data_IF_801260057831
#
_entry.id   IF_801260057831
#
_cell.length_a   1.000
_cell.length_b   1.000
_cell.length_c   1.000
_cell.angle_alpha   90.00
_cell.angle_beta   90.00
_cell.angle_gamma   90.00
#
_symmetry.space_group_name_H-M   'P 1'
#
loop_
_entity.id
_entity.type
_entity.pdbx_description
1 polymer ?
#
# COMPACT_ATOMS: atom_id res chain seq x y z
N UNK A 1 11.98 47.21 5.47
CA UNK A 1 11.40 48.61 5.22
C UNK A 1 12.09 48.95 3.95
N UNK A 2 11.55 48.52 2.54
CA UNK A 2 11.72 49.89 1.10
C UNK A 2 11.17 49.93 0.96
N UNK A 3 11.10 51.08 0.16
CA UNK A 3 9.91 51.50 -0.34
C UNK A 3 9.92 51.93 -1.80
N UNK A 4 9.23 50.93 -2.82
CA UNK A 4 9.40 50.91 -4.18
C UNK A 4 8.35 51.89 -4.85
N UNK A 5 8.26 53.19 -4.81
CA UNK A 5 7.58 53.81 -4.92
C UNK A 5 7.14 53.54 -6.47
N UNK A 6 5.94 53.19 -7.10
CA UNK A 6 5.83 52.81 -8.20
C UNK A 6 5.40 54.10 -9.03
N UNK A 7 6.63 54.50 -9.98
CA UNK A 7 5.96 55.66 -11.06
C UNK A 7 5.19 54.95 -12.22
N UNK A 8 4.20 56.15 -12.49
CA UNK A 8 3.34 56.30 -13.16
C UNK A 8 4.07 56.40 -14.19
N UNK A 9 3.39 55.27 -15.30
CA UNK A 9 3.75 55.49 -16.77
C UNK A 9 2.78 56.13 -17.45
N UNK A 10 2.99 57.35 -18.01
CA UNK A 10 1.82 57.84 -18.35
C UNK A 10 1.48 57.53 -20.05
N UNK A 11 -0.21 57.14 -19.69
CA UNK A 11 -0.38 56.15 -20.87
C UNK A 11 -0.67 57.24 -21.93
N UNK A 12 -0.38 56.97 -23.26
CA UNK A 12 -0.24 58.35 -24.16
C UNK A 12 -1.72 57.86 -25.11
N UNK A 13 -2.73 58.74 -24.57
CA UNK A 13 -4.15 58.52 -25.44
C UNK A 13 -3.84 58.69 -26.85
N UNK A 14 -3.30 58.15 -27.56
CA UNK A 14 -3.16 57.71 -29.64
C UNK A 14 -4.92 58.46 -29.38
N UNK A 15 -4.82 59.44 -29.84
CA UNK A 15 -6.38 59.84 -30.51
C UNK A 15 -6.55 58.94 -31.97
N UNK A 16 -6.88 58.44 -32.11
CA UNK A 16 -7.42 57.07 -33.36
C UNK A 16 -8.11 58.16 -34.44
N UNK A 17 -7.50 58.46 -35.75
CA UNK A 17 -7.89 59.18 -36.52
C UNK A 17 -9.24 58.32 -36.93
N UNK A 18 -10.36 59.22 -36.14
CA UNK A 18 -11.89 59.27 -37.20
C UNK A 18 -11.74 59.32 -38.91
N UNK A 19 -11.36 57.81 -39.05
CA UNK A 19 -11.60 57.81 -40.63
C UNK A 19 -13.10 57.38 -40.59
N UNK A 20 -13.45 58.75 -41.38
CA UNK A 20 -15.05 58.71 -41.67
C UNK A 20 -15.39 57.78 -42.58
N UNK A 21 -15.51 56.87 -41.97
CA UNK A 21 -16.50 55.64 -42.63
C UNK A 21 -17.38 56.05 -43.77
N UNK A 22 -17.34 56.83 -45.33
CA UNK A 22 -18.75 56.90 -45.66
C UNK A 22 -19.47 55.23 -46.07
N UNK A 23 -20.66 55.16 -45.31
CA UNK A 23 -21.56 54.70 -45.40
C UNK A 23 -22.38 54.83 -46.88
N UNK A 24 -21.26 53.87 -47.87
CA UNK A 24 -22.23 53.32 -49.21
C UNK A 24 -23.45 52.35 -48.46
N UNK A 25 -25.03 52.92 -48.46
CA UNK A 25 -25.75 51.89 -47.98
C UNK A 25 -25.44 50.49 -48.91
N UNK A 26 -25.69 49.44 -48.12
CA UNK A 26 -25.95 48.47 -48.78
C UNK A 26 -26.36 48.01 -49.61
N UNK A 27 -26.61 47.45 -50.84
CA UNK A 27 -27.75 47.13 -51.65
C UNK A 27 -28.20 45.99 -50.84
N UNK A 28 -29.47 45.72 -51.25
CA UNK A 28 -31.06 44.35 -50.71
C UNK A 28 -29.91 43.28 -51.15
N UNK A 29 -29.68 43.51 -52.49
CA UNK A 29 -28.97 42.39 -52.75
C UNK A 29 -27.64 41.81 -52.65
N UNK A 30 -27.20 42.24 -51.96
CA UNK A 30 -25.36 42.25 -51.32
C UNK A 30 -25.91 41.94 -49.61
N UNK A 31 -26.72 42.70 -49.36
CA UNK A 31 -27.51 41.31 -47.76
C UNK A 31 -27.83 40.20 -48.25
N UNK A 32 -28.14 39.88 -49.11
CA UNK A 32 -29.58 38.64 -49.88
C UNK A 32 -28.40 37.19 -49.62
N UNK A 33 -27.08 37.71 -50.50
CA UNK A 33 -25.92 37.06 -50.97
C UNK A 33 -25.56 36.83 -49.24
N UNK A 34 -25.21 37.56 -48.61
CA UNK A 34 -24.49 37.73 -46.92
C UNK A 34 -25.38 36.55 -46.04
N UNK A 35 -26.64 36.67 -46.28
CA UNK A 35 -27.88 35.67 -45.88
C UNK A 35 -27.38 34.28 -46.43
N UNK A 36 -27.52 34.11 -47.50
CA UNK A 36 -27.55 33.21 -48.32
C UNK A 36 -25.86 32.29 -48.10
N UNK A 37 -25.01 33.02 -47.81
CA UNK A 37 -23.45 32.71 -47.46
C UNK A 37 -23.71 32.07 -46.12
N UNK A 38 -23.80 33.01 -45.16
CA UNK A 38 -24.18 32.63 -43.77
C UNK A 38 -25.24 31.77 -43.71
N UNK A 39 -25.94 31.62 -44.48
CA UNK A 39 -26.88 30.16 -44.04
C UNK A 39 -26.34 28.84 -44.23
N UNK A 40 -25.43 28.92 -45.24
CA UNK A 40 -24.68 27.65 -46.06
C UNK A 40 -23.46 27.25 -44.82
N UNK A 41 -22.65 28.47 -44.63
CA UNK A 41 -21.07 28.62 -43.82
C UNK A 41 -21.94 27.80 -42.01
N UNK A 42 -23.16 28.35 -41.69
CA UNK A 42 -23.49 27.60 -40.52
C UNK A 42 -23.54 26.40 -40.83
N UNK A 43 -24.60 25.79 -41.70
CA UNK A 43 -24.80 24.55 -41.91
C UNK A 43 -23.72 23.80 -42.07
N UNK A 44 -23.25 24.00 -42.62
CA UNK A 44 -21.67 23.43 -42.86
C UNK A 44 -21.33 22.90 -41.60
N UNK A 45 -20.98 23.85 -40.69
CA UNK A 45 -20.06 24.12 -39.31
C UNK A 45 -21.30 23.64 -38.31
N UNK A 46 -22.50 23.42 -38.11
CA UNK A 46 -23.36 22.65 -36.97
C UNK A 46 -23.35 21.72 -37.04
N UNK A 47 -22.77 20.45 -38.21
CA UNK A 47 -22.57 19.48 -38.31
C UNK A 47 -21.19 19.10 -38.22
N UNK A 48 -20.46 20.28 -37.40
CA UNK A 48 -19.02 19.36 -36.77
C UNK A 48 -19.05 20.02 -35.53
N UNK A 49 -19.94 20.81 -35.15
CA UNK A 49 -19.87 21.78 -34.03
C UNK A 49 -20.17 20.15 -32.46
N UNK A 50 -20.85 19.13 -33.14
CA UNK A 50 -20.68 17.95 -32.00
C UNK A 50 -20.09 17.26 -31.74
N UNK A 51 -19.21 17.18 -33.07
CA UNK A 51 -17.71 16.27 -33.09
C UNK A 51 -16.68 17.03 -32.24
N UNK A 52 -16.81 18.83 -31.96
CA UNK A 52 -16.06 19.60 -31.55
C UNK A 52 -15.94 19.38 -30.16
N UNK A 53 -17.07 19.28 -29.50
CA UNK A 53 -17.67 19.09 -28.57
C UNK A 53 -17.45 17.43 -27.73
N UNK A 54 -17.63 16.82 -28.59
CA UNK A 54 -17.24 15.34 -28.56
C UNK A 54 -15.63 15.11 -28.19
N UNK A 55 -14.97 15.92 -29.26
CA UNK A 55 -13.59 15.65 -28.70
C UNK A 55 -12.76 17.04 -27.69
N UNK A 56 -13.59 17.77 -27.12
CA UNK A 56 -13.44 18.99 -25.82
C UNK A 56 -13.40 18.26 -24.70
N UNK A 57 -14.29 17.01 -24.79
CA UNK A 57 -14.89 15.89 -23.80
C UNK A 57 -14.22 14.75 -23.51
N UNK A 58 -13.47 14.46 -24.55
CA UNK A 58 -12.76 13.26 -25.18
C UNK A 58 -11.52 13.68 -24.36
N UNK A 59 -10.66 15.25 -24.76
CA UNK A 59 -9.93 15.40 -24.53
C UNK A 59 -9.54 15.96 -22.81
N UNK A 60 -10.46 16.35 -22.05
CA UNK A 60 -10.76 16.61 -20.50
C UNK A 60 -10.63 15.29 -19.66
N UNK A 61 -11.61 14.85 -20.85
CA UNK A 61 -11.28 13.19 -19.83
C UNK A 61 -9.84 12.10 -20.10
N UNK A 62 -9.49 12.42 -21.02
CA UNK A 62 -7.86 11.85 -20.78
C UNK A 62 -7.00 12.74 -20.59
N UNK A 63 -7.59 13.72 -20.07
CA UNK A 63 -6.57 15.21 -19.06
C UNK A 63 -6.83 14.42 -17.91
N UNK A 64 -8.07 14.66 -17.09
CA UNK A 64 -8.01 13.68 -16.12
C UNK A 64 -7.94 12.39 -15.66
N UNK A 65 -7.91 11.58 -16.80
CA UNK A 65 -7.18 9.82 -16.49
C UNK A 65 -5.69 10.08 -16.55
N UNK A 66 -5.04 11.22 -17.21
CA UNK A 66 -3.12 11.25 -16.90
C UNK A 66 -3.40 11.71 -15.16
N UNK A 67 -4.08 12.21 -14.85
CA UNK A 67 -3.76 13.35 -13.55
C UNK A 67 -4.04 12.18 -12.04
N UNK A 68 -5.65 11.81 -12.54
CA UNK A 68 -5.50 10.31 -11.80
C UNK A 68 -4.98 9.24 -11.76
N UNK A 69 -4.03 8.78 -12.47
CA UNK A 69 -2.73 8.19 -12.58
C UNK A 69 -1.47 8.15 -12.19
N UNK A 70 -1.08 9.88 -12.52
CA UNK A 70 -0.29 10.49 -11.81
C UNK A 70 -0.35 10.77 -10.06
N UNK A 71 -1.34 10.53 -9.65
CA UNK A 71 -1.99 10.58 -8.42
C UNK A 71 -2.05 9.30 -7.85
N UNK A 72 -2.47 8.12 -8.52
CA UNK A 72 -2.52 6.46 -8.37
C UNK A 72 -1.06 6.54 -7.79
N UNK A 73 -0.24 6.97 -8.58
CA UNK A 73 1.26 6.62 -8.73
C UNK A 73 1.74 6.95 -7.16
N UNK A 74 1.26 7.70 -7.08
CA UNK A 74 2.39 8.80 -5.80
C UNK A 74 1.96 8.43 -4.59
N UNK A 75 0.50 7.87 -4.90
CA UNK A 75 -0.20 7.08 -3.42
C UNK A 75 0.82 5.86 -3.20
N UNK A 76 0.91 5.11 -4.09
CA UNK A 76 1.73 3.64 -4.40
C UNK A 76 2.97 4.22 -3.73
N UNK A 77 3.52 5.26 -4.79
CA UNK A 77 5.12 5.97 -3.87
C UNK A 77 5.26 5.78 -2.59
N UNK A 78 3.89 6.44 -1.80
CA UNK A 78 3.95 6.92 0.04
C UNK A 78 3.65 5.54 0.68
N UNK A 79 2.61 4.63 0.35
CA UNK A 79 2.91 3.51 0.76
C UNK A 79 3.88 2.56 0.37
N UNK A 80 4.84 2.87 -0.64
CA UNK A 80 6.19 1.66 -0.41
C UNK A 80 7.30 2.09 0.14
N UNK A 81 7.28 3.81 0.49
CA UNK A 81 8.77 4.40 0.97
C UNK A 81 8.40 5.12 2.75
N UNK A 82 7.18 5.31 2.73
CA UNK A 82 6.82 5.78 4.13
C UNK A 82 5.60 5.19 4.84
N UNK A 83 5.48 3.89 4.62
CA UNK A 83 4.62 3.15 5.61
C UNK A 83 5.01 1.59 5.68
N UNK A 84 5.44 0.90 6.88
CA UNK A 84 6.07 0.20 7.38
C UNK A 84 5.56 -1.52 6.39
N UNK A 85 3.88 -0.99 6.86
CA UNK A 85 3.59 -2.39 6.02
C UNK A 85 3.36 -2.38 4.44
N UNK A 86 3.37 -0.89 3.67
CA UNK A 86 2.85 -0.84 2.25
C UNK A 86 1.31 -0.44 2.02
N UNK A 87 0.87 0.32 3.11
CA UNK A 87 -0.26 0.75 3.02
C UNK A 87 -0.43 1.81 2.39
N UNK A 88 -2.06 2.30 1.46
CA UNK A 88 -2.34 3.41 1.17
C UNK A 88 -3.00 4.21 2.49
N UNK A 89 -2.64 5.30 1.82
CA UNK A 89 -3.58 6.67 2.91
C UNK A 89 -4.17 6.47 3.03
N UNK A 90 -5.31 6.82 4.30
CA UNK A 90 -6.85 7.72 4.18
C UNK A 90 -7.39 8.34 3.51
N UNK A 91 -8.55 8.35 2.43
CA UNK A 91 -8.53 9.28 2.18
C UNK A 91 -8.86 10.72 2.96
N UNK A 92 -8.69 11.89 2.61
CA UNK A 92 -9.30 13.07 3.59
C UNK A 92 -11.34 13.46 3.33
N UNK A 93 -11.72 13.28 4.86
CA UNK A 93 -13.34 12.99 5.09
C UNK A 93 -13.78 14.83 5.49
N UNK A 94 -12.56 15.54 5.70
CA UNK A 94 -12.62 16.63 6.72
C UNK A 94 -13.79 17.43 6.76
N UNK A 95 -13.82 17.64 5.37
CA UNK A 95 -16.21 18.42 5.05
C UNK A 95 -16.24 19.58 5.02
N UNK A 96 -15.20 20.50 6.10
CA UNK A 96 -15.68 21.50 6.54
C UNK A 96 -15.65 22.63 5.31
N UNK A 97 -14.64 22.28 4.41
CA UNK A 97 -14.45 23.01 3.09
C UNK A 97 -14.98 22.68 1.73
N UNK A 98 -16.07 21.44 2.05
CA UNK A 98 -16.82 20.95 1.00
C UNK A 98 -15.96 20.31 0.33
N UNK A 99 -14.61 19.67 0.82
CA UNK A 99 -14.10 18.67 0.50
C UNK A 99 -14.34 17.12 0.96
N UNK A 100 -14.96 16.04 0.51
CA UNK A 100 -15.14 14.77 0.78
C UNK A 100 -14.52 14.03 -0.34
N UNK A 101 -13.53 12.53 0.70
CA UNK A 101 -12.78 11.49 0.04
C UNK A 101 -12.28 12.23 -0.56
N UNK A 102 -11.45 13.02 0.00
CA UNK A 102 -10.12 13.76 -1.49
C UNK A 102 -8.87 12.91 -1.10
N UNK A 103 -7.99 13.52 -2.10
CA UNK A 103 -6.73 12.68 -1.91
C UNK A 103 -5.83 13.29 -0.57
N UNK A 104 -6.13 14.83 -0.50
CA UNK A 104 -5.58 15.07 0.68
C UNK A 104 -6.46 16.57 1.59
N UNK A 105 -6.14 17.41 2.34
CA UNK A 105 -7.02 18.57 2.64
C UNK A 105 -6.65 19.81 1.77
N UNK A 106 -7.50 20.75 1.55
CA UNK A 106 -7.50 21.44 0.15
C UNK A 106 -6.18 21.77 0.24
N UNK A 107 -5.39 22.74 1.14
CA UNK A 107 -4.30 23.06 0.87
C UNK A 107 -3.05 21.69 1.07
N UNK A 108 -3.35 20.55 1.30
CA UNK A 108 -2.87 19.38 1.66
C UNK A 108 -2.17 19.43 2.76
N UNK A 109 -2.02 20.37 3.82
CA UNK A 109 -1.73 21.30 5.13
C UNK A 109 -2.23 20.35 6.75
N UNK A 110 -3.33 20.51 6.34
CA UNK A 110 -4.65 19.69 7.16
C UNK A 110 -3.97 18.59 7.62
N UNK A 111 -3.78 18.55 9.30
CA UNK A 111 -3.93 16.76 9.79
C UNK A 111 -4.91 16.08 9.31
N UNK A 112 -4.73 14.97 8.74
CA UNK A 112 -5.30 14.28 8.48
C UNK A 112 -5.00 13.19 8.99
N UNK A 113 -5.45 11.45 9.93
CA UNK A 113 -5.79 10.48 10.40
C UNK A 113 -5.21 9.57 9.50
N UNK A 114 -4.12 9.59 9.12
CA UNK A 114 -3.87 8.52 8.32
C UNK A 114 -3.67 6.67 8.67
N UNK A 115 -4.20 6.70 9.60
CA UNK A 115 -4.57 5.48 9.96
C UNK A 115 -5.97 5.35 9.87
N UNK A 116 -7.09 5.92 10.57
CA UNK A 116 -8.26 6.35 9.92
C UNK A 116 -8.69 6.03 12.12
N UNK A 117 -7.70 6.00 12.58
CA UNK A 117 -8.19 5.96 14.18
C UNK A 117 -9.01 7.34 15.43
N UNK A 118 -8.77 8.13 14.08
CA UNK A 118 -9.94 9.70 14.90
C UNK A 118 -8.69 10.30 15.36
N UNK A 119 -7.33 10.25 15.41
CA UNK A 119 -6.49 11.06 16.34
C UNK A 119 -5.23 11.53 15.60
N UNK A 120 -5.16 12.60 15.68
CA UNK A 120 -4.21 13.53 15.06
C UNK A 120 -2.61 12.93 16.11
N UNK A 121 -1.78 12.46 15.56
CA UNK A 121 -0.37 11.90 16.37
C UNK A 121 0.88 12.96 15.68
N UNK A 122 1.82 13.04 15.89
CA UNK A 122 3.09 13.69 15.15
C UNK A 122 3.83 12.51 14.28
N UNK A 123 3.39 11.82 14.48
CA UNK A 123 3.71 10.55 13.16
C UNK A 123 2.76 10.65 12.10
N UNK A 124 1.70 10.98 12.34
CA UNK A 124 0.75 11.87 11.10
C UNK A 124 1.27 12.93 10.48
N UNK A 125 2.03 13.77 11.19
CA UNK A 125 2.19 15.04 10.45
C UNK A 125 3.79 14.56 9.45
N UNK A 126 4.59 13.68 10.12
CA UNK A 126 5.53 13.72 9.38
C UNK A 126 4.83 12.44 8.06
N UNK A 127 4.48 11.72 7.92
CA UNK A 127 3.72 10.58 6.90
C UNK A 127 2.31 11.75 5.94
N UNK A 128 1.74 12.99 6.42
CA UNK A 128 1.56 13.93 5.55
C UNK A 128 2.49 14.79 4.57
N UNK A 129 3.60 15.08 5.42
CA UNK A 129 4.87 15.79 4.50
C UNK A 129 5.03 15.10 3.56
N UNK A 130 5.40 13.75 3.54
CA UNK A 130 5.94 12.37 3.28
C UNK A 130 5.06 12.26 1.86
N UNK A 131 3.55 12.38 1.98
CA UNK A 131 2.46 12.17 0.63
C UNK A 131 2.72 13.59 -0.07
N UNK A 132 2.78 14.59 0.82
CA UNK A 132 3.05 15.90 -0.06
C UNK A 132 4.34 15.74 -0.83
N UNK A 133 5.29 15.46 -0.57
CA UNK A 133 6.39 14.92 -1.06
C UNK A 133 6.42 13.97 -2.32
N UNK A 134 5.59 13.03 -2.49
CA UNK A 134 5.43 12.44 -3.13
C UNK A 134 4.06 12.94 -4.33
N UNK A 135 2.96 13.21 -3.78
CA UNK A 135 2.47 14.10 -4.52
C UNK A 135 3.35 15.38 -5.46
N UNK A 136 4.40 16.20 -5.01
CA UNK A 136 5.13 16.96 -5.46
C UNK A 136 6.00 16.57 -6.62
N UNK A 137 7.11 15.04 -6.15
CA UNK A 137 7.32 14.31 -7.30
C UNK A 137 7.09 13.60 -8.34
N UNK A 138 5.37 13.97 -8.20
CA UNK A 138 4.80 13.19 -9.59
C UNK A 138 4.62 14.23 -10.66
N UNK A 139 4.59 15.82 -9.96
CA UNK A 139 4.56 16.81 -10.78
C UNK A 139 3.06 17.96 -10.35
N UNK A 140 2.01 16.81 -10.56
CA UNK A 140 1.02 17.24 -9.87
C UNK A 140 0.90 18.85 -9.54
N UNK A 141 0.17 19.72 -10.02
CA UNK A 141 -0.48 20.95 -9.49
C UNK A 141 -1.03 20.80 -8.52
N UNK A 142 -0.70 21.77 -7.09
CA UNK A 142 -1.04 21.27 -5.90
C UNK A 142 -3.19 21.43 -5.90
N UNK A 143 -3.27 21.97 -6.82
CA UNK A 143 -5.07 22.51 -6.99
C UNK A 143 -5.42 21.73 -7.57
N UNK A 144 -4.56 20.96 -8.40
CA UNK A 144 -5.16 19.90 -9.18
C UNK A 144 -5.48 18.51 -8.49
N UNK A 145 -4.94 18.52 -7.21
CA UNK A 145 -4.84 17.34 -6.76
C UNK A 145 -6.52 16.84 -6.05
N UNK A 146 -7.02 17.62 -5.50
CA UNK A 146 -8.41 17.44 -4.90
C UNK A 146 -9.41 17.74 -5.98
N UNK A 147 -9.26 18.77 -6.77
CA UNK A 147 -10.06 19.25 -7.89
C UNK A 147 -9.47 19.25 -9.23
N UNK A 148 -10.40 19.94 -9.84
CA UNK A 148 -9.75 20.56 -11.26
C UNK A 148 -10.05 22.34 -11.24
N UNK A 149 -8.95 22.51 -12.61
CA UNK A 149 -9.06 23.85 -12.23
C UNK A 149 -10.05 24.79 -13.14
N UNK A 150 -11.12 24.32 -12.91
CA UNK A 150 -11.77 24.82 -14.21
C UNK A 150 -12.62 26.43 -13.07
N UNK A 151 -13.67 26.92 -13.88
CA UNK A 151 -14.32 27.99 -12.93
C UNK A 151 -14.99 27.28 -11.97
N UNK A 152 -15.91 26.25 -11.84
CA UNK A 152 -16.56 25.27 -11.22
C UNK A 152 -15.85 24.39 -10.72
N UNK A 153 -14.64 24.50 -9.71
CA UNK A 153 -13.78 23.05 -9.52
C UNK A 153 -14.52 22.12 -9.44
N UNK A 154 -13.74 20.99 -10.17
CA UNK A 154 -14.85 19.51 -9.85
C UNK A 154 -14.10 18.79 -9.12
N UNK A 155 -14.89 18.08 -8.32
CA UNK A 155 -14.00 17.08 -6.96
C UNK A 155 -13.28 16.02 -7.81
N UNK A 156 -12.01 15.79 -7.06
CA UNK A 156 -11.27 14.65 -7.31
C UNK A 156 -11.67 13.97 -6.09
N UNK A 157 -12.13 12.26 -6.39
CA UNK A 157 -12.46 11.35 -5.25
C UNK A 157 -11.70 10.17 -5.04
N UNK A 158 -10.87 10.15 -4.30
CA UNK A 158 -9.82 8.83 -3.49
C UNK A 158 -11.00 7.88 -2.37
N UNK A 159 -11.32 6.97 -3.09
CA UNK A 159 -11.98 5.87 -2.31
C UNK A 159 -10.43 4.82 -2.18
N UNK A 160 -10.62 4.30 -0.92
CA UNK A 160 -10.08 3.11 -0.21
C UNK A 160 -11.27 2.23 -0.35
N UNK A 161 -10.76 0.68 -0.82
CA UNK A 161 -11.80 -0.08 -0.45
C UNK A 161 -11.95 -0.50 1.29
N UNK A 162 -13.11 -0.40 1.76
CA UNK A 162 -13.00 -1.01 3.08
C UNK A 162 -13.55 -2.58 2.48
N UNK A 163 -12.49 -3.13 3.38
CA UNK A 163 -12.85 -5.23 3.51
C UNK A 163 -14.30 -5.12 4.92
N UNK A 164 -14.65 -6.18 4.51
CA UNK A 164 -15.45 -6.67 5.74
C UNK A 164 -15.08 -7.14 6.86
N UNK A 165 -13.81 -7.41 7.25
CA UNK A 165 -13.15 -7.60 8.02
C UNK A 165 -13.15 -6.39 8.51
N UNK A 166 -14.08 -6.03 9.23
CA UNK A 166 -14.42 -4.77 10.37
C UNK A 166 -12.90 -3.93 11.06
N UNK A 167 -11.84 -4.48 11.14
CA UNK A 167 -10.47 -4.13 12.12
C UNK A 167 -9.77 -4.26 11.44
N UNK A 168 -9.42 -3.94 10.27
CA UNK A 168 -7.92 -4.24 9.44
C UNK A 168 -8.51 -3.55 8.06
N UNK A 169 -9.53 -3.57 7.15
CA UNK A 169 -9.55 -2.30 6.30
C UNK A 169 -9.08 -3.15 4.96
N UNK A 170 -7.98 -4.02 4.99
CA UNK A 170 -7.54 -4.42 3.77
C UNK A 170 -8.29 -5.82 3.58
N UNK A 171 -8.16 -6.15 2.30
CA UNK A 171 -8.21 -7.36 1.08
C UNK A 171 -6.77 -7.93 1.80
N UNK A 172 -7.55 -10.10 1.88
CA UNK A 172 -6.55 -10.58 2.11
C UNK A 172 -6.51 -11.46 0.73
N UNK A 173 -5.56 -12.11 0.79
CA UNK A 173 -5.06 -12.98 -0.05
C UNK A 173 -3.98 -14.15 0.06
N UNK A 174 -4.38 -15.28 -0.16
CA UNK A 174 -3.86 -16.44 0.28
C UNK A 174 -2.22 -16.34 -1.05
N UNK A 175 -1.15 -16.79 -0.75
CA UNK A 175 -0.53 -16.67 -1.73
C UNK A 175 0.86 -18.19 -1.32
N UNK A 176 1.73 -18.52 -2.15
CA UNK A 176 2.71 -19.27 -1.51
C UNK A 176 3.99 -18.73 -1.04
N UNK A 177 4.52 -18.53 0.26
CA UNK A 177 5.85 -18.78 0.90
C UNK A 177 6.41 -18.17 -0.38
N UNK A 178 7.10 -19.22 -1.04
CA UNK A 178 8.15 -19.39 -2.34
C UNK A 178 7.84 -19.49 -3.43
N UNK A 179 6.76 -18.45 -3.86
CA UNK A 179 6.10 -18.11 -5.18
C UNK A 179 5.63 -18.55 -5.23
N UNK A 180 5.51 -20.03 -6.48
CA UNK A 180 4.72 -20.67 -6.67
C UNK A 180 4.43 -22.29 -5.73
N UNK A 181 5.49 -22.32 -5.10
CA UNK A 181 5.63 -23.88 -4.22
C UNK A 181 5.64 -22.79 -2.51
N UNK A 182 5.54 -24.08 -1.50
CA UNK A 182 5.66 -24.14 -0.18
C UNK A 182 4.31 -23.64 0.20
N UNK A 183 4.45 -23.45 1.53
CA UNK A 183 3.18 -22.85 2.31
C UNK A 183 2.51 -22.05 1.99
N UNK A 184 1.30 -21.74 2.29
CA UNK A 184 0.33 -20.30 2.17
C UNK A 184 0.27 -19.55 3.51
N UNK A 185 0.70 -18.46 3.13
CA UNK A 185 1.21 -17.10 4.16
C UNK A 185 -0.53 -16.07 3.55
N UNK A 186 -0.70 -15.70 4.25
CA UNK A 186 -2.13 -14.36 3.98
C UNK A 186 -1.40 -13.21 3.42
N UNK A 187 -1.83 -12.42 2.98
CA UNK A 187 -1.14 -10.95 2.09
C UNK A 187 -2.21 -10.05 2.19
N UNK A 188 -2.15 -9.21 3.50
CA UNK A 188 -3.45 -8.02 3.37
C UNK A 188 -2.55 -7.11 2.14
N UNK A 189 -3.86 -6.03 1.39
CA UNK A 189 -3.15 -4.96 0.78
C UNK A 189 -4.28 -4.24 0.51
N UNK A 190 -4.00 -3.03 0.63
CA UNK A 190 -5.11 -1.99 0.22
C UNK A 190 -5.22 -1.78 -1.25
N UNK A 191 -6.24 -1.59 -2.10
CA UNK A 191 -7.04 -1.24 -2.42
C UNK A 191 -7.77 0.17 -2.93
N UNK A 192 -7.63 1.28 -3.57
CA UNK A 192 -8.33 1.85 -3.74
C UNK A 192 -8.53 2.65 -5.39
N UNK A 193 -9.41 3.71 -5.79
CA UNK A 193 -9.44 4.50 -6.80
C UNK A 193 -9.46 5.72 -6.35
N UNK A 194 -8.80 6.32 -7.52
CA UNK A 194 -9.35 7.94 -8.09
C UNK A 194 -10.03 8.46 -9.32
N UNK A 195 -11.04 9.06 -8.64
CA UNK A 195 -11.90 9.45 -9.85
C UNK A 195 -12.27 10.73 -9.92
N UNK A 196 -12.66 11.65 -10.90
CA UNK A 196 -13.37 13.22 -10.94
C UNK A 196 -14.65 13.31 -11.18
N UNK A 197 -14.86 13.82 -10.58
CA UNK A 197 -16.69 13.95 -10.23
C UNK A 197 -17.00 15.24 -11.12
N UNK A 198 -18.67 15.35 -11.31
CA UNK A 198 -18.93 16.44 -12.25
C UNK A 198 -19.76 17.31 -11.26
N UNK A 199 -19.61 17.06 -9.94
CA UNK A 199 -19.28 17.51 -8.33
C UNK A 199 -18.87 18.79 -8.53
N UNK A 200 -19.34 20.03 -8.13
CA UNK A 200 -18.63 21.29 -7.65
C UNK A 200 -18.06 21.17 -6.22
N UNK A 201 -17.16 21.80 -6.03
CA UNK A 201 -16.24 21.74 -4.29
C UNK A 201 -17.81 22.81 -4.09
N UNK A 202 -18.40 22.54 -2.58
CA UNK A 202 -19.31 22.93 -1.93
C UNK A 202 -20.79 22.97 -1.90
N UNK A 203 -20.89 21.87 -3.44
CA UNK A 203 -22.27 21.61 -3.53
C UNK A 203 -22.85 20.75 -3.55
N UNK A 204 -23.78 20.96 -2.07
CA UNK A 204 -24.32 19.63 -1.02
C UNK A 204 -25.22 19.06 -1.64
N UNK A 205 -25.69 19.50 -2.70
CA UNK A 205 -26.74 18.53 -3.53
C UNK A 205 -26.02 17.43 -4.44
N UNK A 206 -24.69 17.30 -4.71
CA UNK A 206 -24.13 16.29 -4.70
C UNK A 206 -23.34 15.01 -4.19
N UNK A 207 -23.49 15.51 -3.37
CA UNK A 207 -23.01 14.56 -1.91
C UNK A 207 -24.11 13.35 -1.70
N UNK A 208 -23.84 11.86 -1.48
CA UNK A 208 -24.46 11.06 -1.09
C UNK A 208 -23.94 10.28 0.19
N UNK A 209 -24.62 10.19 1.01
CA UNK A 209 -24.14 9.60 2.05
C UNK A 209 -24.29 8.27 2.19
N UNK A 210 -23.22 6.99 2.03
CA UNK A 210 -23.60 5.39 1.79
C UNK A 210 -22.82 5.14 3.09
N UNK A 211 -23.51 4.62 4.09
CA UNK A 211 -22.93 3.81 5.17
C UNK A 211 -21.67 4.79 5.98
N UNK A 212 -22.21 5.89 6.51
CA UNK A 212 -21.39 7.01 7.53
C UNK A 212 -20.17 7.48 6.76
N UNK A 213 -20.16 7.11 5.26
CA UNK A 213 -19.30 8.09 3.98
C UNK A 213 -20.04 8.49 2.99
N UNK A 214 -19.40 9.93 3.28
CA UNK A 214 -20.36 11.30 2.61
C UNK A 214 -19.10 11.09 0.84
N UNK A 215 -19.68 10.70 -0.23
CA UNK A 215 -19.03 10.65 -1.71
C UNK A 215 -20.01 11.82 -2.26
N UNK A 216 -18.95 12.66 -3.16
CA UNK A 216 -19.58 13.21 -3.97
C UNK A 216 -19.50 12.55 -5.46
N UNK A 217 -20.81 12.99 -6.01
CA UNK A 217 -21.06 12.34 -7.48
C UNK A 217 -21.52 11.45 -7.39
N UNK A 218 -21.83 10.65 -8.49
CA UNK A 218 -23.04 9.13 -8.64
C UNK A 218 -22.23 8.58 -8.48
N UNK A 219 -21.01 7.93 -8.34
CA UNK A 219 -20.40 7.17 -8.15
C UNK A 219 -20.84 5.90 -7.07
N UNK A 220 -20.66 4.45 -6.70
CA UNK A 220 -21.11 3.44 -5.43
C UNK A 220 -19.50 3.71 -4.64
N UNK A 221 -19.88 3.56 -3.77
CA UNK A 221 -18.91 3.24 -2.73
C UNK A 221 -17.76 2.19 -3.04
N UNK A 222 -16.71 2.50 -3.01
CA UNK A 222 -15.72 0.90 -3.38
C UNK A 222 -15.97 -0.16 -2.31
N UNK A 223 -16.67 -1.00 -2.13
CA UNK A 223 -16.58 -2.09 -1.42
C UNK A 223 -16.16 -3.03 -1.95
N UNK A 224 -14.74 -4.08 -0.99
CA UNK A 224 -14.26 -5.31 -1.56
C UNK A 224 -15.39 -6.39 -0.97
N UNK A 225 -16.04 -7.47 -2.06
CA UNK A 225 -17.03 -7.97 -1.58
C UNK A 225 -15.83 -8.97 -1.79
N UNK A 226 -15.87 -10.10 -0.45
CA UNK A 226 -15.06 -10.69 0.04
C UNK A 226 -16.40 -12.31 -0.56
N UNK A 227 -16.06 -12.29 -1.98
CA UNK A 227 -16.66 -13.44 -2.61
C UNK A 227 -15.81 -14.93 -1.76
N UNK A 228 -16.44 -15.68 -1.85
CA UNK A 228 -15.91 -16.94 -1.23
C UNK A 228 -14.13 -17.48 -2.08
N UNK A 229 -13.22 -16.85 -0.70
CA UNK A 229 -11.67 -16.46 -0.91
C UNK A 229 -10.99 -17.44 -1.77
N UNK A 230 -11.12 -18.50 -2.57
CA UNK A 230 -11.24 -19.39 -3.91
C UNK A 230 -11.48 -18.25 -5.27
N UNK A 231 -12.16 -17.02 -5.12
CA UNK A 231 -12.48 -16.22 -6.31
C UNK A 231 -12.30 -14.82 -5.82
N UNK A 232 -10.95 -13.99 -5.05
CA UNK A 232 -11.09 -12.89 -4.89
C UNK A 232 -10.16 -11.82 -5.49
N UNK A 233 -10.86 -12.28 -6.91
CA UNK A 233 -10.83 -11.67 -8.16
C UNK A 233 -12.19 -10.34 -8.71
N UNK A 234 -13.35 -10.87 -7.77
CA UNK A 234 -14.32 -10.00 -9.12
C UNK A 234 -14.50 -8.92 -8.54
N UNK A 235 -14.16 -8.44 -7.41
CA UNK A 235 -14.36 -7.00 -6.70
C UNK A 235 -13.75 -5.98 -7.82
N UNK A 236 -12.65 -6.27 -9.02
CA UNK A 236 -11.85 -5.42 -9.28
C UNK A 236 -12.38 -5.46 -10.67
N UNK A 237 -13.57 -6.31 -10.94
CA UNK A 237 -13.79 -5.77 -12.59
C UNK A 237 -15.45 -5.05 -12.76
N UNK A 238 -16.03 -5.16 -11.42
CA UNK A 238 -17.46 -4.91 -11.20
C UNK A 238 -17.56 -3.04 -11.07
N UNK A 239 -16.33 -2.12 -10.15
CA UNK A 239 -16.79 -1.46 -9.74
C UNK A 239 -16.41 -0.10 -11.13
N UNK A 240 -17.28 0.68 -11.14
CA UNK A 240 -16.82 1.90 -12.33
C UNK A 240 -17.37 3.08 -12.27
N UNK A 241 -16.99 3.88 -12.39
CA UNK A 241 -17.65 5.33 -12.06
C UNK A 241 -19.04 5.29 -12.89
N UNK A 242 -19.86 5.59 -12.02
CA UNK A 242 -21.16 6.21 -12.65
C UNK A 242 -21.47 7.84 -12.85
N UNK A 243 -23.00 7.49 -13.92
CA UNK A 243 -23.69 8.75 -14.31
C UNK A 243 -22.01 9.83 -15.17
N UNK A 244 -22.19 10.97 -14.42
CA UNK A 244 -21.40 12.05 -14.84
C UNK A 244 -20.12 11.71 -14.50
N UNK A 245 -19.20 10.95 -13.65
CA UNK A 245 -18.18 11.17 -13.25
C UNK A 245 -17.31 10.03 -13.80
N UNK A 246 -15.79 10.60 -13.98
CA UNK A 246 -14.91 10.27 -15.36
C UNK A 246 -13.59 9.74 -14.92
N UNK A 247 -12.88 8.72 -15.60
CA UNK A 247 -11.35 8.69 -15.79
C UNK A 247 -11.24 8.10 -14.31
N UNK A 248 -11.47 6.78 -13.97
CA UNK A 248 -10.96 5.99 -12.75
C UNK A 248 -9.83 5.49 -12.84
N UNK A 249 -8.75 5.56 -11.82
CA UNK A 249 -7.77 5.35 -11.92
C UNK A 249 -7.37 4.40 -10.43
N UNK A 250 -7.45 2.95 -10.94
CA UNK A 250 -6.98 2.03 -9.90
C UNK A 250 -6.00 1.75 -8.97
N UNK A 251 -5.40 1.94 -7.94
CA UNK A 251 -4.23 1.83 -7.33
C UNK A 251 -4.41 0.55 -6.29
N UNK A 252 -3.46 -0.60 -6.59
CA UNK A 252 -3.30 -2.13 -5.74
C UNK A 252 -1.89 -1.99 -5.32
N UNK A 253 -1.94 -2.08 -3.43
CA UNK A 253 -0.60 -2.25 -2.93
C UNK A 253 0.22 -3.89 -2.85
N UNK A 254 -0.83 -4.83 -3.75
CA UNK A 254 -0.85 -6.04 -3.99
C UNK A 254 0.60 -6.42 -4.42
N UNK A 255 1.35 -5.89 -5.49
CA UNK A 255 2.74 -5.91 -6.20
C UNK A 255 3.54 -5.13 -5.07
N UNK A 256 3.58 -4.37 -3.85
CA UNK A 256 4.34 -4.29 -2.77
C UNK A 256 4.57 -5.37 -2.12
N UNK A 257 3.42 -6.03 -1.47
CA UNK A 257 3.13 -6.89 -0.76
C UNK A 257 3.94 -7.98 -1.00
N UNK A 258 3.70 -8.78 -2.37
CA UNK A 258 4.60 -9.79 -3.34
C UNK A 258 6.10 -9.70 -3.19
N UNK A 259 6.03 -8.40 -3.34
CA UNK A 259 7.53 -8.07 -3.37
C UNK A 259 8.00 -7.71 -1.93
N UNK A 260 7.65 -7.79 -0.85
CA UNK A 260 8.15 -7.62 0.70
C UNK A 260 8.15 -9.22 0.87
N UNK A 261 7.08 -10.20 0.23
CA UNK A 261 6.91 -11.26 0.39
C UNK A 261 8.21 -12.10 -0.07
N UNK A 262 8.61 -11.79 -0.91
CA UNK A 262 9.66 -12.57 -2.04
C UNK A 262 11.35 -12.24 -0.79
N UNK A 263 11.39 -10.73 -0.63
CA UNK A 263 12.56 -10.64 0.87
C UNK A 263 11.86 -11.25 1.61
N UNK A 264 11.05 -11.85 2.14
CA UNK A 264 10.72 -12.51 3.68
C UNK A 264 11.60 -14.15 3.01
N UNK A 265 10.77 -14.68 2.11
CA UNK A 265 11.70 -15.78 1.61
C UNK A 265 12.49 -15.88 1.24
N UNK A 266 13.47 -14.98 0.71
CA UNK A 266 14.91 -14.68 0.76
C UNK A 266 15.46 -14.78 1.81
N UNK A 267 14.81 -14.17 2.73
CA UNK A 267 15.54 -14.35 4.46
C UNK A 267 15.57 -15.36 4.69
N UNK A 268 14.40 -16.06 4.56
CA UNK A 268 13.93 -17.23 5.62
C UNK A 268 15.30 -18.47 4.44
N UNK A 269 15.47 -18.75 3.59
CA UNK A 269 16.21 -19.54 2.52
C UNK A 269 17.75 -19.28 3.65
N UNK A 270 18.23 -18.09 3.28
CA UNK A 270 19.14 -17.58 3.99
C UNK A 270 19.60 -18.05 5.01
N UNK A 271 18.82 -17.79 5.96
CA UNK A 271 18.85 -18.55 7.30
C UNK A 271 19.00 -19.58 6.76
N UNK A 272 17.91 -20.49 6.67
CA UNK A 272 18.34 -22.03 6.46
C UNK A 272 19.08 -22.56 5.90
N UNK A 273 19.63 -21.80 4.83
CA UNK A 273 21.52 -22.21 4.03
C UNK A 273 22.37 -22.22 5.24
N UNK A 274 22.20 -21.48 5.81
CA UNK A 274 23.42 -20.97 6.84
C UNK A 274 23.60 -22.05 8.32
N UNK A 275 21.96 -22.22 8.50
CA UNK A 275 21.68 -23.07 9.50
C UNK A 275 22.19 -24.62 9.08
N UNK A 276 21.90 -25.08 8.16
CA UNK A 276 22.71 -26.16 6.98
C UNK A 276 23.88 -26.53 7.68
N UNK A 277 24.90 -25.38 6.68
CA UNK A 277 26.22 -25.44 6.51
C UNK A 277 26.55 -25.34 8.01
N UNK A 278 25.90 -24.53 9.20
CA UNK A 278 26.40 -24.70 9.99
C UNK A 278 26.80 -26.05 11.05
N UNK A 279 25.40 -26.72 10.94
CA UNK A 279 24.64 -27.88 11.37
C UNK A 279 25.60 -29.04 10.80
N UNK A 280 26.16 -29.46 9.37
CA UNK A 280 27.45 -29.88 8.28
C UNK A 280 28.25 -29.86 9.33
N UNK A 281 28.72 -28.27 9.38
CA UNK A 281 30.57 -28.21 9.96
C UNK A 281 30.44 -29.11 10.94
N UNK A 282 29.93 -28.79 12.18
CA UNK A 282 29.76 -29.21 13.42
C UNK A 282 29.40 -30.65 13.61
N UNK A 283 28.61 -31.34 12.55
CA UNK A 283 28.42 -32.51 12.16
C UNK A 283 30.04 -33.40 11.90
N UNK A 284 30.86 -32.86 11.06
CA UNK A 284 32.41 -33.12 10.71
C UNK A 284 33.33 -33.12 11.81
N UNK A 285 32.71 -31.93 12.63
CA UNK A 285 33.85 -31.98 13.99
C UNK A 285 33.69 -32.57 14.84
N UNK A 286 32.23 -33.18 15.17
CA UNK A 286 31.43 -34.17 16.66
C UNK A 286 32.09 -35.36 16.58
N UNK A 287 32.30 -35.74 17.94
CA UNK A 287 32.40 -37.41 17.45
C UNK A 287 31.39 -38.13 17.01
N UNK A 288 31.94 -39.56 16.32
CA UNK A 288 30.81 -40.20 15.96
C UNK A 288 29.62 -40.89 16.10
N UNK A 289 29.59 -41.14 17.68
CA UNK A 289 28.28 -41.38 18.77
C UNK A 289 28.25 -40.13 19.01
N UNK A 290 28.48 -38.66 19.11
CA UNK A 290 27.38 -38.22 19.81
C UNK A 290 26.32 -37.75 19.32
N UNK A 291 25.48 -37.50 20.67
CA UNK A 291 23.87 -38.01 20.25
C UNK A 291 23.65 -36.13 20.85
N UNK A 292 23.87 -35.51 21.09
CA UNK A 292 23.92 -33.97 21.30
C UNK A 292 23.53 -33.05 19.45
N UNK A 293 22.94 -32.23 20.36
CA UNK A 293 22.13 -31.05 18.86
C UNK A 293 23.33 -30.35 18.86
N UNK A 294 23.65 -30.32 17.17
CA UNK A 294 24.60 -29.92 16.83
C UNK A 294 24.13 -28.22 16.25
N UNK A 295 22.62 -28.02 15.87
CA UNK A 295 22.56 -26.36 15.90
C UNK A 295 23.24 -25.31 16.90
N UNK A 296 23.14 -23.96 16.37
CA UNK A 296 23.59 -23.32 17.26
C UNK A 296 22.86 -23.06 18.67
N UNK A 297 23.19 -22.94 19.38
CA UNK A 297 22.33 -22.49 20.60
C UNK A 297 22.73 -21.05 20.79
N UNK A 298 21.56 -19.97 21.58
CA UNK A 298 21.82 -18.72 21.99
C UNK A 298 23.44 -18.80 22.78
N UNK A 299 24.39 -17.92 23.10
CA UNK A 299 25.67 -18.05 23.80
C UNK A 299 24.73 -17.51 25.61
N UNK A 300 24.04 -16.95 25.32
CA UNK A 300 22.78 -16.51 26.76
C UNK A 300 22.03 -17.26 26.63
N UNK A 301 21.44 -17.79 27.64
CA UNK A 301 19.41 -18.18 27.53
C UNK A 301 18.98 -16.62 27.93
N UNK A 302 17.78 -16.79 27.05
CA UNK A 302 17.28 -15.87 27.24
C UNK A 302 16.57 -15.44 28.35
N UNK A 303 16.50 -14.55 28.96
CA UNK A 303 16.06 -14.00 30.17
C UNK A 303 14.45 -14.40 30.18
N UNK A 304 13.43 -15.41 30.89
CA UNK A 304 12.23 -15.70 30.78
C UNK A 304 11.27 -15.04 31.34
N UNK A 305 11.43 -13.43 31.48
CA UNK A 305 10.93 -12.53 32.24
C UNK A 305 11.17 -11.39 30.46
N UNK A 306 11.57 -11.12 29.64
CA UNK A 306 11.93 -10.11 28.69
C UNK A 306 11.02 -10.89 27.36
N UNK A 307 10.66 -9.60 26.45
CA UNK A 307 10.15 -10.52 25.24
C UNK A 307 11.28 -11.04 24.20
N UNK A 308 12.08 -11.29 24.69
CA UNK A 308 13.36 -12.48 23.72
C UNK A 308 13.17 -13.64 24.45
N UNK A 309 11.81 -13.62 25.59
CA UNK A 309 12.41 -14.84 26.03
C UNK A 309 12.00 -16.33 25.76
N UNK A 310 12.16 -17.25 25.47
CA UNK A 310 12.67 -18.44 25.05
C UNK A 310 10.66 -18.61 25.61
N UNK A 311 10.17 -18.59 24.45
CA UNK A 311 8.70 -18.67 25.02
C UNK A 311 8.70 -21.01 24.79
N UNK A 312 8.76 -21.59 26.21
CA UNK A 312 8.63 -22.79 26.56
C UNK A 312 6.91 -22.92 25.84
N UNK A 313 7.10 -23.79 24.85
CA UNK A 313 5.37 -24.55 25.13
C UNK A 313 5.17 -24.43 23.29
N UNK A 314 4.76 -25.62 22.72
CA UNK A 314 4.57 -26.16 21.38
C UNK A 314 5.92 -27.32 21.09
N UNK A 315 5.89 -27.04 20.11
CA UNK A 315 6.77 -28.37 19.07
C UNK A 315 7.97 -28.10 19.04
N UNK A 316 8.43 -27.27 20.13
CA UNK A 316 9.91 -26.92 20.34
C UNK A 316 9.97 -27.52 21.95
N UNK A 317 11.71 -28.59 21.49
CA UNK A 317 11.83 -29.64 23.21
C UNK A 317 12.48 -28.38 23.53
N UNK A 318 13.44 -27.42 22.88
CA UNK A 318 14.26 -26.52 23.87
C UNK A 318 12.90 -25.26 24.31
N UNK A 319 13.52 -24.09 22.86
CA UNK A 319 12.65 -23.08 23.22
C UNK A 319 12.52 -22.47 21.79
N UNK A 320 11.54 -21.48 21.48
CA UNK A 320 11.54 -20.38 20.31
C UNK A 320 12.33 -19.19 20.71
N UNK A 321 13.37 -18.70 20.22
CA UNK A 321 14.52 -18.02 20.17
C UNK A 321 13.97 -16.90 19.03
N UNK A 322 13.92 -15.80 19.28
CA UNK A 322 13.39 -14.17 18.37
C UNK A 322 14.64 -13.58 17.86
N UNK A 323 14.81 -14.26 16.44
CA UNK A 323 16.16 -13.92 15.93
C UNK A 323 16.47 -12.37 15.29
N UNK A 324 15.11 -11.49 15.65
CA UNK A 324 15.11 -10.30 15.77
C UNK A 324 16.22 -9.56 17.09
N UNK A 325 16.06 -9.79 18.52
CA UNK A 325 16.33 -9.95 19.46
C UNK A 325 18.09 -9.60 19.69
N UNK A 326 18.35 -8.61 20.12
CA UNK A 326 19.62 -8.42 20.64
C UNK A 326 20.46 -9.41 21.47
N UNK A 327 19.29 -10.13 22.03
CA UNK A 327 19.76 -11.61 23.14
C UNK A 327 20.08 -12.67 22.46
N UNK A 328 19.69 -12.39 21.16
CA UNK A 328 19.46 -13.79 20.41
C UNK A 328 20.58 -13.76 19.25
N UNK A 329 21.99 -14.16 19.72
CA UNK A 329 23.42 -14.29 18.69
C UNK A 329 23.27 -15.21 17.96
N UNK A 330 21.94 -15.90 17.73
CA UNK A 330 22.32 -17.34 16.63
C UNK A 330 22.38 -16.69 15.28
N UNK A 331 21.76 -15.68 14.80
CA UNK A 331 22.66 -15.12 13.40
C UNK A 331 23.91 -14.66 13.40
N UNK A 332 24.85 -14.36 14.68
CA UNK A 332 25.94 -13.97 14.29
C UNK A 332 26.62 -15.25 14.47
N UNK A 333 26.24 -16.36 15.02
CA UNK A 333 26.73 -17.81 15.17
C UNK A 333 26.78 -18.09 13.74
N UNK A 334 26.01 -17.84 12.56
CA UNK A 334 25.75 -18.17 11.29
C UNK A 334 26.09 -17.91 10.76
N UNK A 335 27.06 -16.36 11.13
CA UNK A 335 27.64 -15.73 10.24
C UNK A 335 26.76 -14.80 8.95
N UNK A 336 25.23 -14.40 9.37
CA UNK A 336 24.26 -13.41 8.90
C UNK A 336 24.63 -12.59 9.50
N UNK A 337 24.56 -11.97 10.35
CA UNK A 337 24.70 -10.43 11.42
C UNK A 337 26.16 -10.10 11.58
N UNK A 338 26.85 -9.04 11.24
CA UNK A 338 28.03 -8.37 11.56
C UNK A 338 28.04 -7.56 12.20
N UNK A 339 27.18 -7.21 12.50
CA UNK A 339 27.45 -5.62 13.38
C UNK A 339 26.93 -5.33 14.67
N UNK A 340 27.14 -6.66 15.46
CA UNK A 340 26.46 -6.32 16.93
C UNK A 340 26.88 -4.74 17.80
N UNK A 341 27.42 -3.91 17.23
CA UNK A 341 27.65 -2.98 17.70
C UNK A 341 26.73 -1.44 17.57
N UNK A 342 26.04 -1.81 16.34
CA UNK A 342 24.68 -0.74 15.94
C UNK A 342 23.34 -0.66 16.56
N UNK A 343 23.33 -0.25 17.76
CA UNK A 343 21.89 -0.61 18.73
C UNK A 343 20.82 -0.22 18.26
N UNK A 344 20.79 0.20 16.75
CA UNK A 344 19.50 0.40 16.28
C UNK A 344 19.50 -0.17 14.55
N UNK A 345 20.47 -1.07 14.15
CA UNK A 345 20.44 -1.74 12.56
C UNK A 345 19.68 -3.00 13.24
N UNK A 346 18.50 -3.05 13.39
CA UNK A 346 17.60 -4.61 13.42
C UNK A 346 18.40 -5.21 12.63
N UNK A 347 18.38 -6.96 13.63
CA UNK A 347 19.46 -7.64 12.40
C UNK A 347 18.30 -8.08 11.28
N UNK A 348 18.74 -7.62 9.84
CA UNK A 348 17.76 -7.73 8.62
C UNK A 348 17.43 -8.91 8.59
N UNK A 349 17.76 -10.08 9.01
CA UNK A 349 17.27 -11.53 8.24
C UNK A 349 17.02 -11.91 9.97
N UNK A 350 16.25 -11.22 10.40
CA UNK A 350 15.93 -11.69 11.89
C UNK A 350 14.32 -10.99 11.86
N UNK A 351 14.33 -10.77 11.07
CA UNK A 351 12.78 -9.78 10.61
C UNK A 351 11.97 -10.07 9.40
N UNK A 352 11.01 -10.12 9.24
CA UNK A 352 10.09 -10.16 7.93
C UNK A 352 10.21 -8.94 7.04
N UNK A 353 9.80 -9.14 5.71
CA UNK A 353 10.06 -7.34 5.46
C UNK A 353 9.07 -6.19 5.78
N UNK A 354 8.40 -6.89 6.51
CA UNK A 354 7.03 -5.84 7.17
C UNK A 354 7.59 -5.90 8.80
N UNK A 355 8.72 -5.88 9.29
CA UNK A 355 9.18 -5.77 10.63
C UNK A 355 8.81 -6.98 11.49
N UNK A 356 8.02 -8.01 11.54
CA UNK A 356 7.57 -8.98 12.07
C UNK A 356 8.89 -9.86 12.10
N UNK A 357 9.18 -9.89 13.66
CA UNK A 357 9.96 -10.77 13.78
C UNK A 357 10.08 -12.89 13.25
N UNK A 358 11.50 -13.29 13.21
CA UNK A 358 11.50 -14.50 12.94
C UNK A 358 11.80 -15.29 13.91
N UNK A 359 11.36 -16.64 14.44
CA UNK A 359 11.92 -16.83 15.60
C UNK A 359 12.13 -18.33 14.90
N UNK A 360 13.41 -18.97 15.94
CA UNK A 360 13.91 -20.00 15.67
C UNK A 360 14.04 -21.19 16.73
N UNK A 361 13.66 -22.56 16.41
CA UNK A 361 13.80 -23.51 17.26
C UNK A 361 14.87 -24.21 17.28
N UNK A 362 15.82 -24.64 17.89
CA UNK A 362 16.99 -25.51 18.16
C UNK A 362 16.57 -27.36 17.55
N UNK A 363 15.52 -27.64 18.62
CA UNK A 363 15.30 -29.06 18.38
C UNK A 363 14.04 -29.11 18.63
N UNK A 364 13.34 -28.90 17.27
CA UNK A 364 11.89 -28.70 16.64
C UNK A 364 11.51 -30.47 16.66
N UNK A 365 10.43 -30.75 17.37
CA UNK A 365 9.73 -31.87 17.14
C UNK A 365 8.35 -32.14 16.85
N UNK A 366 8.32 -32.14 15.25
CA UNK A 366 6.40 -32.08 15.15
C UNK A 366 5.99 -32.91 15.78
N UNK A 367 5.00 -33.29 16.26
CA UNK A 367 4.31 -33.94 17.05
C UNK A 367 3.99 -35.17 15.93
N UNK A 368 3.89 -35.26 14.58
CA UNK A 368 3.94 -36.81 14.14
C UNK A 368 4.95 -37.33 14.13
N UNK A 369 6.35 -37.02 14.48
CA UNK A 369 7.47 -38.39 14.60
C UNK A 369 7.47 -38.41 16.40
N UNK A 370 6.79 -38.25 17.27
CA UNK A 370 6.91 -38.69 18.54
C UNK A 370 6.25 -40.41 18.84
N UNK A 371 5.44 -40.38 17.58
CA UNK A 371 4.46 -41.38 17.40
C UNK A 371 5.29 -42.34 16.97
N UNK A 372 6.29 -42.27 15.83
CA UNK A 372 7.65 -42.94 15.09
C UNK A 372 8.63 -43.58 16.25
N UNK A 373 9.11 -42.95 17.38
CA UNK A 373 10.12 -42.90 18.06
C UNK A 373 9.27 -42.92 19.53
N UNK A 374 8.27 -43.27 19.34
CA UNK A 374 7.51 -43.95 20.68
C UNK A 374 7.03 -45.45 20.73
N UNK A 375 7.37 -45.87 19.17
CA UNK A 375 7.34 -47.72 18.85
C UNK A 375 8.40 -48.07 19.58
N UNK A 376 7.57 -48.76 20.58
CA UNK A 376 8.06 -49.94 21.57
C UNK A 376 8.82 -50.94 21.00
N UNK A 377 10.00 -50.88 20.88
CA UNK A 377 10.57 -52.04 20.84
C UNK A 377 11.21 -52.35 22.03
N UNK A 378 10.09 -53.30 22.32
CA UNK A 378 10.47 -54.06 23.59
C UNK A 378 11.51 -54.79 23.84
N UNK A 379 11.84 -54.48 25.15
CA UNK A 379 12.81 -54.82 25.81
C UNK A 379 14.31 -55.37 25.19
N UNK A 380 14.21 -54.63 24.77
CA UNK A 380 15.77 -54.36 24.21
C UNK A 380 16.64 -53.64 24.73
N UNK A 381 17.47 -53.66 25.55
CA UNK A 381 18.14 -52.54 26.79
C UNK A 381 18.90 -51.77 25.64
N UNK A 382 19.25 -52.22 24.45
CA UNK A 382 20.13 -51.16 23.20
C UNK A 382 19.02 -50.27 22.67
N UNK A 383 17.62 -49.84 22.56
CA UNK A 383 16.67 -49.70 21.81
C UNK A 383 16.77 -48.09 21.19
N UNK A 384 17.23 -47.70 20.22
CA UNK A 384 17.55 -46.60 19.04
C UNK A 384 16.83 -45.53 19.95
N UNK A 385 17.49 -44.34 20.46
CA UNK A 385 17.15 -42.97 20.91
C UNK A 385 17.27 -42.37 19.11
N UNK A 386 16.28 -43.28 18.72
CA UNK A 386 15.68 -41.98 17.34
C UNK A 386 15.41 -40.38 17.97
N UNK A 387 16.48 -39.51 18.91
CA UNK A 387 16.57 -38.27 18.66
C UNK A 387 16.76 -37.59 17.70
N UNK A 388 16.02 -38.03 16.18
CA UNK A 388 16.20 -36.96 15.43
C UNK A 388 16.56 -35.12 15.66
N UNK A 389 17.22 -34.58 16.06
CA UNK A 389 17.43 -32.83 16.21
C UNK A 389 17.34 -31.81 14.79
N UNK A 390 16.28 -31.70 14.68
CA UNK A 390 15.55 -30.62 13.64
C UNK A 390 15.46 -29.53 14.28
N UNK A 391 16.23 -28.08 13.18
CA UNK A 391 16.13 -26.95 13.54
C UNK A 391 14.16 -26.30 12.76
N UNK A 392 14.06 -25.40 13.36
CA UNK A 392 12.89 -24.90 12.75
C UNK A 392 12.85 -23.10 12.87
N UNK A 393 12.37 -22.44 11.69
CA UNK A 393 11.70 -21.04 11.73
C UNK A 393 10.26 -21.36 11.97
N UNK A 394 10.05 -20.28 12.82
CA UNK A 394 8.33 -19.66 12.74
C UNK A 394 8.24 -18.29 12.67
N UNK A 395 7.23 -17.92 12.01
CA UNK A 395 7.01 -16.33 11.27
C UNK A 395 5.00 -16.68 11.53
N UNK A 396 4.54 -15.18 11.46
CA UNK A 396 2.81 -15.23 11.62
C UNK A 396 2.65 -15.57 10.53
N UNK A 397 1.78 -16.17 10.30
CA UNK A 397 0.54 -16.15 9.16
C UNK A 397 0.57 -15.33 7.91
N UNK A 398 -0.21 -14.39 8.73
CA UNK A 398 -0.54 -12.89 7.98
C UNK A 398 0.29 -12.49 7.82
N UNK A 399 1.45 -12.38 7.24
CA UNK A 399 2.98 -11.99 7.21
C UNK A 399 3.36 -10.33 6.58
N UNK A 400 2.20 -9.80 6.04
CA UNK A 400 1.42 -8.48 5.49
C UNK A 400 1.36 -7.93 7.01
N UNK A 401 1.28 -7.81 8.25
CA UNK A 401 0.48 -7.28 9.25
C UNK A 401 1.87 -7.41 9.88
N UNK A 402 2.94 -7.85 9.95
CA UNK A 402 4.40 -7.30 10.66
C UNK A 402 4.30 -7.82 11.95
N UNK A 403 3.29 -8.77 12.10
CA UNK A 403 3.25 -9.55 13.55
C UNK A 403 4.19 -10.31 13.67
N UNK A 404 4.87 -10.43 15.10
CA UNK A 404 5.65 -11.82 15.32
C UNK A 404 4.94 -12.76 15.69
N UNK A 405 5.40 -14.02 15.36
CA UNK A 405 4.91 -15.06 15.60
C UNK A 405 3.54 -15.21 17.38
N UNK A 406 2.51 -15.75 17.00
CA UNK A 406 1.91 -15.72 18.32
C UNK A 406 2.55 -17.04 19.59
N UNK A 407 2.89 -17.03 20.58
CA UNK A 407 2.99 -17.86 21.42
C UNK A 407 1.76 -18.61 21.68
N UNK A 408 0.95 -18.44 22.11
CA UNK A 408 -0.24 -18.47 22.62
C UNK A 408 -1.90 -19.46 21.43
N UNK A 409 -1.24 -19.03 20.26
CA UNK A 409 -2.03 -19.20 19.31
C UNK A 409 -1.06 -19.99 17.64
N UNK A 410 -0.84 -21.56 17.94
CA UNK A 410 -0.10 -21.93 16.94
C UNK A 410 -0.80 -21.72 15.27
N UNK A 411 -2.19 -21.72 15.30
CA UNK A 411 -2.45 -21.45 14.27
C UNK A 411 -2.14 -20.65 13.72
N UNK A 412 -2.18 -19.46 13.98
CA UNK A 412 -2.05 -18.15 13.45
C UNK A 412 -0.36 -18.05 12.86
N UNK A 413 0.61 -19.08 13.49
CA UNK A 413 1.83 -19.49 12.64
C UNK A 413 2.37 -20.13 11.55
N UNK A 414 3.27 -19.67 11.03
CA UNK A 414 3.78 -20.72 9.99
C UNK A 414 4.83 -21.35 10.57
N UNK A 415 5.48 -22.63 10.43
CA UNK A 415 6.73 -23.58 11.00
C UNK A 415 7.69 -23.80 9.96
N UNK A 416 8.12 -23.51 9.28
CA UNK A 416 9.18 -24.27 8.69
C UNK A 416 10.69 -24.78 9.18
N UNK A 417 10.08 -26.54 9.21
CA UNK A 417 11.50 -27.34 9.35
C UNK A 417 13.13 -27.21 8.65
N UNK A 418 14.16 -27.44 8.96
CA UNK A 418 15.22 -27.14 8.14
C UNK A 418 16.13 -28.68 8.38
#
# INVERSE_FOLDING_TARGET
MQNRKNAAVPVRRGTLPHTGVKSTGFSLVELLIAVIVLGVLASIIASHFSILISLQRQDYSNEQRLLNQEIGMALLGFARYHTDHGTLPAPYTGGADGFFNTVCSPDCDGVFDIDGDGASDEEDEERIQALKQELRRSGINQRAINHDDRGLPRIRVYQKATGEAADIGAIAVDTPLFGRHGPQVTLHYDFGVVYTTDCPVGDDTCLETISNVTLPGDSELMVASTGDSTQNTSVFSDWQAQGDDIAPFFVSTLPLQKRMLRITAERLNRIRDRLTEYHVSAQLAAQADTTENLYPAPSSPPDPDTSAAAVSGGDCDDAWYDLSSNEVDVLFLIGLDTNQESEGEEKEYGVTAWGGGIWYCRDYNPQTLDNICNADTGSDPGAVVCRIHHAALRIHRSVSEGGAPDAENSDDNLVLAI
#
